data_IF_468515414967
#
_entry.id   IF_468515414967
#
_cell.length_a   1.000
_cell.length_b   1.000
_cell.length_c   1.000
_cell.angle_alpha   90.00
_cell.angle_beta   90.00
_cell.angle_gamma   90.00
#
_symmetry.space_group_name_H-M   'P 1'
#
loop_
_entity.id
_entity.type
_entity.pdbx_description
1 polymer ?
#
# COMPACT_ATOMS: atom_id res chain seq x y z
N UNK A 1 -13.00 -7.57 8.15
CA UNK A 1 -11.95 -8.11 8.48
C UNK A 1 -11.11 -9.23 7.04
N UNK A 2 -10.41 -8.60 6.73
CA UNK A 2 -9.61 -9.52 5.90
C UNK A 2 -9.39 -11.36 6.21
N UNK A 3 -9.06 -12.13 5.02
CA UNK A 3 -9.17 -13.32 5.73
C UNK A 3 -7.64 -13.78 4.51
N UNK A 4 -6.76 -14.94 4.62
CA UNK A 4 -5.43 -15.12 4.01
C UNK A 4 -6.18 -15.35 2.49
N UNK A 5 -7.65 -15.41 2.65
CA UNK A 5 -7.72 -16.08 1.23
C UNK A 5 -7.81 -14.39 0.47
N UNK A 6 -8.12 -13.29 1.12
CA UNK A 6 -8.25 -12.21 0.49
C UNK A 6 -7.13 -11.31 0.19
N UNK A 7 -6.36 -11.60 1.14
CA UNK A 7 -4.67 -11.31 0.83
C UNK A 7 -4.00 -10.58 -0.94
N UNK A 8 -4.32 -12.32 -1.50
CA UNK A 8 -3.69 -11.54 -2.97
C UNK A 8 -4.63 -11.04 -3.71
N UNK A 9 -6.09 -10.81 -3.64
CA UNK A 9 -6.71 -9.77 -4.12
C UNK A 9 -6.67 -8.26 -3.74
N UNK A 10 -5.87 -8.48 -2.20
CA UNK A 10 -5.91 -6.48 -1.65
C UNK A 10 -4.77 -6.34 -2.03
N UNK A 11 -3.67 -6.98 -2.09
CA UNK A 11 -2.19 -6.48 -2.44
C UNK A 11 -2.77 -5.37 -4.31
N UNK A 12 -3.57 -7.19 -5.14
CA UNK A 12 -3.45 -6.23 -6.24
C UNK A 12 -4.37 -4.76 -6.23
N UNK A 13 -5.00 -4.65 -5.39
CA UNK A 13 -5.68 -3.20 -4.98
C UNK A 13 -4.81 -2.43 -5.08
N UNK A 14 -3.75 -2.60 -3.79
CA UNK A 14 -2.93 -1.50 -3.73
C UNK A 14 -1.77 -1.55 -4.91
N UNK A 15 -1.46 -2.19 -5.64
CA UNK A 15 -0.35 -2.38 -6.70
C UNK A 15 -1.20 -1.44 -7.61
N UNK A 16 -2.48 -1.75 -8.41
CA UNK A 16 -3.11 -0.74 -9.04
C UNK A 16 -2.92 0.87 -8.58
N UNK A 17 -3.91 0.50 -7.13
CA UNK A 17 -3.57 2.27 -7.01
C UNK A 17 -2.08 2.67 -7.19
N UNK A 18 -1.00 2.55 -6.71
CA UNK A 18 0.29 2.59 -6.38
C UNK A 18 0.58 2.74 -8.22
N UNK A 19 -0.15 1.97 -9.07
CA UNK A 19 0.48 2.53 -10.98
C UNK A 19 -0.43 3.50 -11.00
N UNK A 20 -1.49 3.46 -10.29
CA UNK A 20 -2.10 5.07 -10.37
C UNK A 20 -1.40 6.40 -9.80
N UNK A 21 -0.85 6.16 -8.89
CA UNK A 21 -0.13 7.44 -8.13
C UNK A 21 1.65 7.57 -9.15
N UNK A 22 1.86 5.99 -10.04
CA UNK A 22 2.53 6.24 -10.68
C UNK A 22 2.87 7.74 -11.80
N UNK A 23 1.42 7.52 -12.36
CA UNK A 23 1.13 8.07 -13.73
C UNK A 23 0.58 9.53 -13.19
N UNK A 24 1.33 10.04 -11.64
CA UNK A 24 1.10 11.31 -11.50
C UNK A 24 2.80 11.69 -10.80
N UNK A 25 3.78 10.87 -10.92
CA UNK A 25 5.27 11.14 -10.64
C UNK A 25 5.49 10.69 -9.17
N UNK A 26 4.47 9.73 -8.59
CA UNK A 26 4.75 9.44 -7.78
C UNK A 26 5.03 7.47 -7.72
N UNK A 27 5.84 7.16 -7.60
CA UNK A 27 6.59 5.79 -8.03
C UNK A 27 7.04 5.08 -6.98
N UNK A 28 5.99 4.32 -6.38
CA UNK A 28 6.02 3.50 -5.35
C UNK A 28 5.89 2.06 -5.95
N UNK A 29 6.54 1.00 -5.14
CA UNK A 29 6.25 -0.39 -5.09
C UNK A 29 5.67 -2.04 -3.58
N UNK A 30 5.34 -2.00 -3.95
CA UNK A 30 5.19 -3.46 -2.50
C UNK A 30 6.46 -4.19 -2.77
N UNK A 31 7.36 -3.77 -1.30
CA UNK A 31 8.23 -4.47 -1.05
C UNK A 31 8.14 -6.11 -0.65
N UNK A 32 7.17 -6.23 0.19
CA UNK A 32 6.84 -7.14 0.67
C UNK A 32 5.61 -6.97 1.80
N UNK A 33 4.92 -8.34 2.34
CA UNK A 33 3.82 -8.01 2.79
C UNK A 33 3.49 -9.19 3.96
N UNK A 34 3.12 -9.32 4.87
CA UNK A 34 2.80 -9.77 6.08
C UNK A 34 1.33 -10.00 6.65
N UNK A 35 0.68 -11.57 7.17
CA UNK A 35 -1.02 -11.18 7.47
C UNK A 35 -0.48 -11.96 8.62
N UNK A 36 -0.95 -11.15 10.18
CA UNK A 36 -0.39 -11.73 11.06
C UNK A 36 -1.92 -11.36 12.08
N UNK A 37 -2.26 -11.95 13.10
CA UNK A 37 -3.51 -11.37 13.83
C UNK A 37 -4.72 -10.84 13.39
N UNK A 38 -4.65 -11.18 12.07
CA UNK A 38 -6.21 -10.39 11.11
C UNK A 38 -5.67 -9.19 10.45
N UNK A 39 -4.43 -8.78 10.62
CA UNK A 39 -4.03 -7.46 10.30
C UNK A 39 -3.05 -7.94 9.11
N UNK A 40 -3.24 -7.23 7.92
CA UNK A 40 -2.03 -7.36 6.36
C UNK A 40 -1.32 -5.91 7.13
N UNK A 41 -0.16 -6.55 6.71
CA UNK A 41 0.45 -5.37 6.72
C UNK A 41 1.71 -4.99 5.16
N UNK A 42 1.59 -4.05 4.51
CA UNK A 42 2.03 -3.87 3.24
C UNK A 42 3.19 -2.88 3.14
N UNK A 43 4.38 -3.36 3.26
CA UNK A 43 5.10 -2.67 3.02
C UNK A 43 5.44 -2.06 1.40
N UNK A 44 5.39 -0.94 1.68
CA UNK A 44 5.98 -0.15 0.13
C UNK A 44 6.65 0.94 0.53
N UNK A 45 7.71 0.89 -0.90
CA UNK A 45 9.04 1.89 -1.07
C UNK A 45 8.93 2.54 -2.09
N UNK A 46 9.78 3.68 -2.21
CA UNK A 46 9.58 4.08 -3.51
C UNK A 46 10.58 3.29 -4.71
N UNK A 47 10.17 3.35 -5.54
CA UNK A 47 10.53 2.03 -6.55
C UNK A 47 11.64 3.19 -7.58
N UNK A 48 11.90 4.52 -7.37
CA UNK A 48 12.70 5.14 -8.01
C UNK A 48 13.02 6.55 -6.61
N UNK A 49 14.59 6.63 -7.15
CA UNK A 49 14.92 8.20 -6.46
C UNK A 49 13.88 8.95 -6.22
N UNK A 50 14.27 10.42 -5.62
CA UNK A 50 14.03 11.54 -5.56
C UNK A 50 12.01 11.30 -4.70
N UNK A 51 11.62 10.49 -4.67
CA UNK A 51 9.86 10.55 -4.38
C UNK A 51 10.17 11.02 -2.92
N UNK A 52 9.10 12.28 -2.77
CA UNK A 52 9.40 12.67 -1.41
C UNK A 52 8.50 12.14 0.26
N UNK A 53 9.33 11.97 0.84
CA UNK A 53 8.18 11.80 1.83
C UNK A 53 7.41 11.47 2.66
N UNK A 54 6.67 13.41 2.20
CA UNK A 54 5.65 13.71 2.25
C UNK A 54 4.28 12.96 1.33
N UNK A 55 5.18 12.89 0.02
CA UNK A 55 4.45 12.47 -1.09
C UNK A 55 4.00 10.96 -0.88
N UNK A 56 4.59 10.17 -0.33
CA UNK A 56 4.77 8.71 -0.13
C UNK A 56 3.90 8.57 1.03
N UNK A 57 3.86 9.50 2.37
CA UNK A 57 3.29 9.32 3.12
C UNK A 57 1.86 9.91 2.71
N UNK A 58 1.20 10.84 1.85
CA UNK A 58 -0.18 10.82 1.77
C UNK A 58 -0.68 9.92 0.72
N UNK A 59 0.45 9.61 -0.03
CA UNK A 59 -0.43 8.05 -1.34
C UNK A 59 -0.16 6.97 -0.37
N UNK A 60 -0.03 6.77 0.94
CA UNK A 60 -0.16 5.41 2.06
C UNK A 60 -1.66 6.19 2.63
N UNK A 61 -1.65 7.11 2.88
CA UNK A 61 -3.00 7.36 3.77
C UNK A 61 -3.74 7.27 2.45
N UNK A 62 -4.27 7.96 1.68
CA UNK A 62 -4.96 7.84 0.74
C UNK A 62 -5.52 6.47 0.08
N UNK A 63 -4.33 5.35 0.09
CA UNK A 63 -5.15 4.08 -0.22
C UNK A 63 -5.44 3.47 0.61
N UNK A 64 -5.04 3.90 1.87
CA UNK A 64 -5.42 2.84 3.17
C UNK A 64 -7.48 3.50 3.00
N UNK A 65 -7.20 4.89 3.29
CA UNK A 65 -8.75 5.30 3.31
C UNK A 65 -9.28 4.54 2.13
N UNK A 66 -9.64 4.59 1.51
CA UNK A 66 -10.01 3.93 0.15
C UNK A 66 -10.58 2.42 -0.01
N UNK A 67 -9.60 1.82 0.73
CA UNK A 67 -9.33 0.35 1.22
C UNK A 67 -10.99 -0.19 2.21
N UNK A 68 -10.10 0.94 3.16
CA UNK A 68 -11.60 0.99 4.62
C UNK A 68 -13.44 1.62 4.10
N UNK A 69 -13.49 2.41 2.74
CA UNK A 69 -14.29 2.32 2.25
C UNK A 69 -14.62 1.86 1.53
N UNK A 70 -13.88 0.87 1.16
CA UNK A 70 -14.55 -0.66 0.22
C UNK A 70 -14.76 -1.46 1.02
N UNK A 71 -14.56 -1.54 2.60
CA UNK A 71 -15.07 -2.63 3.92
C UNK A 71 -13.45 -3.58 3.99
N UNK A 72 -12.21 -3.06 3.37
CA UNK A 72 -10.95 -3.61 3.58
C UNK A 72 -10.28 -2.57 4.59
N UNK A 73 -11.14 -2.93 6.11
CA UNK A 73 -10.64 -2.73 7.56
C UNK A 73 -9.50 -3.70 7.52
N UNK A 74 -8.37 -3.38 8.43
CA UNK A 74 -7.52 -4.40 8.72
C UNK A 74 -6.23 -4.23 8.26
N UNK A 75 -6.46 -3.37 7.56
CA UNK A 75 -4.93 -3.53 6.52
C UNK A 75 -3.85 -1.93 6.88
N UNK A 76 -3.01 -2.32 6.78
CA UNK A 76 -2.00 -1.47 7.27
C UNK A 76 -0.73 -1.30 5.92
N UNK A 77 -0.85 -0.13 5.48
CA UNK A 77 0.39 0.24 4.59
C UNK A 77 1.42 1.28 5.26
N UNK A 78 2.32 0.00 5.09
CA UNK A 78 3.87 0.79 5.67
C UNK A 78 5.06 1.68 4.90
N UNK A 79 4.89 2.52 4.93
CA UNK A 79 6.28 3.00 4.44
C UNK A 79 7.24 3.01 4.83
N UNK A 80 8.26 2.93 3.93
CA UNK A 80 9.64 2.60 3.87
C UNK A 80 11.04 3.34 2.88
N UNK A 81 11.30 4.01 3.03
CA UNK A 81 12.13 4.93 2.59
C UNK A 81 13.26 3.62 1.53
N UNK A 82 13.39 2.66 1.81
CA UNK A 82 13.98 1.85 1.26
C UNK A 82 14.06 0.20 1.17
N UNK A 83 15.00 -0.63 0.54
CA UNK A 83 14.33 -2.04 0.78
C UNK A 83 15.17 -2.55 2.33
#
# INVERSE_FOLDING_TARGET
MPTQAEVPGIIAKVRHRLAEASNQGVHLEVVRDKFEDDWLYVVVAPSRPGVRALDHANTMSKIERELRQEGKSHVILVPTLEE
#
